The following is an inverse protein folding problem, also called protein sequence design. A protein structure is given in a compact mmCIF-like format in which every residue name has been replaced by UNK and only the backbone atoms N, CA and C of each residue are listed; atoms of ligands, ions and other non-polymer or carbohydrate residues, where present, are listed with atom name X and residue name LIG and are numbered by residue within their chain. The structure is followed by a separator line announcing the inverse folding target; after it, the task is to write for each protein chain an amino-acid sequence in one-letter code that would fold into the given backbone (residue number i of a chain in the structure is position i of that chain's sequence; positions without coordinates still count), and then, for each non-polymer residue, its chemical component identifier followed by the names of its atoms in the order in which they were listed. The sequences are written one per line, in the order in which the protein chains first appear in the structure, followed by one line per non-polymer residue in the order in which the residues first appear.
data_IF_667507443194
#
_entry.id   IF_667507443194
#
_cell.length_a   1.000
_cell.length_b   1.000
_cell.length_c   1.000
_cell.angle_alpha   90.00
_cell.angle_beta   90.00
_cell.angle_gamma   90.00
#
_symmetry.space_group_name_H-M   'P 1'
#
loop_
_entity.id
_entity.type
_entity.pdbx_description
1 polymer ?
#
# COMPACT_ATOMS: atom_id res chain seq x y z
N UNK A 1 -11.48 35.66 -28.33
CA UNK A 1 -12.39 35.31 -27.16
C UNK A 1 -13.30 34.09 -26.88
N UNK A 2 -13.28 33.33 -27.88
CA UNK A 2 -13.73 32.05 -28.22
C UNK A 2 -12.65 31.16 -27.83
N UNK A 3 -11.34 30.90 -27.71
CA UNK A 3 -10.03 30.55 -27.96
C UNK A 3 -9.96 30.18 -26.20
N UNK A 4 -10.26 30.96 -25.46
CA UNK A 4 -9.87 30.60 -23.85
C UNK A 4 -10.61 29.94 -23.05
N UNK A 5 -11.90 29.46 -23.14
CA UNK A 5 -12.91 28.86 -22.76
C UNK A 5 -12.35 27.58 -23.43
N UNK A 6 -11.85 26.62 -24.63
CA UNK A 6 -11.57 25.87 -24.69
C UNK A 6 -10.84 25.35 -23.98
N UNK A 7 -9.23 26.22 -23.68
CA UNK A 7 -8.10 25.86 -23.41
C UNK A 7 -8.23 25.72 -21.52
N UNK A 8 -9.51 25.99 -21.09
CA UNK A 8 -9.55 25.83 -19.50
C UNK A 8 -10.09 24.91 -19.36
N UNK A 9 -11.52 24.58 -20.24
CA UNK A 9 -11.58 23.39 -19.95
C UNK A 9 -11.44 21.79 -20.41
N UNK A 10 -9.71 21.66 -21.26
CA UNK A 10 -9.16 20.92 -21.22
C UNK A 10 -8.26 20.65 -20.58
N UNK A 11 -7.43 21.64 -19.47
CA UNK A 11 -6.87 22.37 -18.12
C UNK A 11 -7.72 21.45 -17.15
N UNK A 12 -8.75 21.41 -16.85
CA UNK A 12 -9.63 21.07 -16.04
C UNK A 12 -10.04 18.87 -16.38
N UNK A 13 -10.04 18.51 -17.58
CA UNK A 13 -10.25 17.16 -17.81
C UNK A 13 -8.62 16.95 -17.40
N UNK A 14 -7.47 17.57 -17.52
CA UNK A 14 -5.89 17.34 -17.32
C UNK A 14 -6.03 16.96 -15.73
N UNK A 15 -6.79 17.67 -14.78
CA UNK A 15 -6.69 17.74 -13.60
C UNK A 15 -7.63 16.56 -12.98
N UNK A 16 -9.08 16.21 -13.95
CA UNK A 16 -9.52 15.13 -12.99
C UNK A 16 -8.79 13.60 -13.45
N UNK A 17 -7.90 13.45 -14.38
CA UNK A 17 -7.23 12.31 -15.19
C UNK A 17 -5.73 12.06 -13.93
N UNK A 18 -5.68 13.12 -12.82
CA UNK A 18 -4.57 13.34 -12.29
C UNK A 18 -4.89 12.72 -10.79
N UNK A 19 -5.92 12.70 -10.36
CA UNK A 19 -6.31 11.94 -9.35
C UNK A 19 -7.18 10.56 -8.90
N UNK A 20 -6.74 9.90 -9.74
CA UNK A 20 -7.36 8.24 -10.07
C UNK A 20 -6.31 7.00 -9.54
N UNK A 21 -5.19 7.12 -8.76
CA UNK A 21 -4.11 6.24 -9.20
C UNK A 21 -4.34 5.05 -8.02
N UNK A 22 -5.06 4.68 -7.36
CA UNK A 22 -5.59 3.81 -6.17
C UNK A 22 -6.31 2.76 -6.65
N UNK A 23 -5.54 1.64 -5.89
CA UNK A 23 -6.66 0.64 -6.52
C UNK A 23 -7.30 0.08 -5.17
N UNK A 24 -8.34 -1.18 -5.08
CA UNK A 24 -8.55 -1.18 -3.38
C UNK A 24 -8.31 -2.98 -3.38
N UNK A 25 -7.44 -3.40 -2.28
CA UNK A 25 -6.69 -4.39 -2.33
C UNK A 25 -7.41 -6.06 -2.43
N UNK A 26 -9.04 -5.75 -2.90
CA UNK A 26 -9.50 -7.07 -3.80
C UNK A 26 -9.15 -7.30 -4.73
N UNK A 27 -8.87 -5.79 -5.67
CA UNK A 27 -8.22 -6.35 -7.00
C UNK A 27 -6.98 -6.27 -7.44
N UNK A 28 -5.78 -6.83 -6.29
CA UNK A 28 -4.54 -6.83 -6.39
C UNK A 28 -3.83 -7.79 -7.11
N UNK A 29 -5.18 -8.92 -7.41
CA UNK A 29 -4.22 -9.62 -7.96
C UNK A 29 -4.18 -9.61 -9.81
N UNK A 30 -4.76 -8.50 -9.96
CA UNK A 30 -5.04 -8.19 -11.66
C UNK A 30 -3.89 -7.16 -11.85
N UNK A 31 -3.21 -6.68 -10.55
CA UNK A 31 -2.04 -5.99 -10.65
C UNK A 31 -0.88 -6.50 -10.37
N UNK A 32 -0.82 -7.44 -10.25
CA UNK A 32 0.73 -8.35 -9.98
C UNK A 32 1.52 -8.05 -10.64
N UNK A 33 2.71 -7.77 -10.69
CA UNK A 33 3.77 -6.82 -11.89
C UNK A 33 3.86 -5.75 -11.71
N UNK A 34 3.14 -5.14 -11.30
CA UNK A 34 3.07 -3.41 -11.48
C UNK A 34 3.16 -2.70 -10.05
N UNK A 35 3.65 -1.29 -10.11
CA UNK A 35 3.51 -0.48 -9.03
C UNK A 35 2.16 -0.11 -8.90
N UNK A 36 1.47 -0.05 -7.78
CA UNK A 36 0.10 0.44 -7.16
C UNK A 36 -0.01 0.97 -5.96
N UNK A 37 -0.69 1.98 -6.19
CA UNK A 37 -1.51 2.55 -4.44
C UNK A 37 -2.54 1.36 -4.05
N UNK A 38 -2.00 1.07 -3.19
CA UNK A 38 -2.94 -0.19 -2.64
C UNK A 38 -3.64 -0.08 -1.53
N UNK A 39 -5.21 0.15 -1.63
CA UNK A 39 -5.72 0.86 -0.07
C UNK A 39 -6.59 -0.28 0.29
N UNK A 40 -6.84 -0.40 2.02
CA UNK A 40 -7.58 -1.86 2.28
C UNK A 40 -7.45 -1.43 3.59
N UNK A 41 -8.12 -1.99 4.84
CA UNK A 41 -8.77 -2.26 6.05
C UNK A 41 -7.14 -3.50 6.73
N UNK A 42 -6.06 -3.01 7.49
CA UNK A 42 -5.27 -4.05 8.27
C UNK A 42 -6.57 -4.70 9.08
N UNK A 43 -6.29 -5.97 8.41
CA UNK A 43 -6.77 -7.06 9.66
C UNK A 43 -6.57 -7.56 10.84
N UNK A 44 -4.49 -7.41 10.40
CA UNK A 44 -3.74 -8.04 11.09
C UNK A 44 -2.47 -8.09 10.76
N UNK A 45 -1.56 -8.54 11.90
CA UNK A 45 -0.13 -8.20 12.10
C UNK A 45 0.67 -9.01 12.59
N UNK A 46 1.89 -9.30 11.98
CA UNK A 46 2.94 -10.89 12.42
C UNK A 46 3.95 -9.80 12.32
N UNK A 47 4.66 -9.99 13.26
CA UNK A 47 6.14 -9.98 13.90
C UNK A 47 7.06 -11.16 14.14
N UNK A 48 7.86 -11.93 13.13
CA UNK A 48 8.57 -13.02 12.98
C UNK A 48 10.30 -12.46 13.70
N UNK A 49 9.70 -12.30 14.76
CA UNK A 49 11.43 -11.66 15.40
C UNK A 49 12.29 -13.29 15.26
N UNK A 50 12.09 -14.52 15.39
CA UNK A 50 13.25 -15.34 15.60
C UNK A 50 13.48 -15.96 14.40
N UNK A 51 13.18 -15.13 13.06
CA UNK A 51 13.87 -14.96 12.00
C UNK A 51 15.31 -13.72 11.80
N UNK A 52 16.30 -14.33 11.39
CA UNK A 52 17.82 -13.48 11.44
C UNK A 52 17.22 -12.16 10.98
N UNK A 53 16.35 -11.96 10.23
CA UNK A 53 16.33 -10.36 10.01
C UNK A 53 15.24 -9.68 10.94
N UNK A 54 13.86 -10.47 11.23
CA UNK A 54 12.75 -9.90 11.69
C UNK A 54 11.96 -9.39 11.04
N UNK A 55 11.62 -10.19 10.22
CA UNK A 55 10.21 -10.13 9.16
C UNK A 55 9.12 -9.53 9.56
N UNK A 56 8.57 -8.42 9.28
CA UNK A 56 7.01 -8.03 9.85
C UNK A 56 6.51 -8.19 9.07
N UNK A 57 4.67 -8.57 8.74
CA UNK A 57 3.76 -8.74 7.53
C UNK A 57 2.28 -7.65 8.42
N UNK A 58 2.05 -6.86 7.30
CA UNK A 58 0.86 -5.81 7.59
C UNK A 58 -0.19 -6.60 6.29
N UNK A 59 -1.30 -7.20 6.80
CA UNK A 59 -2.23 -8.13 6.01
C UNK A 59 -3.65 -7.29 5.82
N UNK A 60 -3.42 -7.06 4.52
CA UNK A 60 -4.76 -6.04 4.43
C UNK A 60 -5.80 -6.96 3.32
N UNK A 61 -7.11 -6.18 3.97
CA UNK A 61 -8.24 -7.14 3.17
C UNK A 61 -8.48 -8.47 3.78
N UNK A 62 -7.91 -9.06 4.94
CA UNK A 62 -8.61 -9.99 5.51
C UNK A 62 -6.99 -10.02 6.27
N UNK A 63 -7.54 -11.40 7.61
CA UNK A 63 -6.75 -11.87 8.12
C UNK A 63 -5.74 -12.56 7.99
N UNK A 64 -4.76 -13.32 8.44
CA UNK A 64 -3.36 -14.50 7.50
C UNK A 64 -4.45 -15.75 8.35
N UNK A 65 -4.59 -16.63 7.01
CA UNK A 65 -4.06 -16.37 5.28
C UNK A 65 -5.18 -16.18 4.47
N UNK A 66 -6.29 -15.27 5.07
CA UNK A 66 -7.05 -14.76 4.01
C UNK A 66 -6.57 -13.30 3.49
N UNK A 67 -5.58 -13.09 3.43
CA UNK A 67 -5.83 -11.53 2.93
C UNK A 67 -5.54 -11.44 1.64
N UNK A 68 -5.88 -10.29 1.03
CA UNK A 68 -5.74 -9.86 0.01
C UNK A 68 -4.50 -9.31 -0.68
N UNK A 69 -3.67 -9.31 0.18
CA UNK A 69 -1.97 -8.22 0.51
C UNK A 69 -1.66 -8.58 0.96
N UNK A 70 -0.71 -8.31 1.27
CA UNK A 70 0.45 -8.38 2.76
C UNK A 70 1.94 -7.23 2.38
N UNK A 71 1.95 -6.43 3.24
CA UNK A 71 2.48 -5.55 3.01
C UNK A 71 4.49 -6.25 3.96
N UNK A 72 5.32 -6.02 3.53
CA UNK A 72 6.17 -6.52 3.68
C UNK A 72 7.38 -5.91 4.34
N UNK A 73 7.84 -5.62 5.68
CA UNK A 73 8.80 -5.02 5.78
C UNK A 73 9.94 -5.79 6.82
N UNK A 74 10.95 -5.26 6.95
CA UNK A 74 12.25 -5.82 8.05
C UNK A 74 12.69 -5.27 9.30
N UNK A 75 13.15 -6.22 10.32
CA UNK A 75 13.40 -4.74 11.20
C UNK A 75 14.68 -3.73 10.90
N UNK A 76 15.18 -4.34 10.72
CA UNK A 76 16.40 -2.83 9.62
C UNK A 76 15.87 -1.80 9.45
N UNK A 77 14.69 -2.14 8.12
CA UNK A 77 14.34 -0.66 7.49
C UNK A 77 12.99 -0.61 8.54
N UNK A 78 12.54 -0.98 9.21
CA UNK A 78 11.15 0.11 10.17
C UNK A 78 11.89 0.72 10.75
N UNK A 79 13.66 0.34 11.74
CA UNK A 79 13.80 0.57 12.40
C UNK A 79 14.48 1.88 12.15
N UNK A 80 15.08 1.89 11.03
CA UNK A 80 15.90 3.33 10.10
C UNK A 80 14.91 4.16 9.55
N UNK A 81 13.74 3.54 9.29
CA UNK A 81 12.84 4.51 8.14
C UNK A 81 11.11 4.96 8.55
N UNK A 82 11.10 4.28 9.94
CA UNK A 82 9.85 4.62 10.57
C UNK A 82 9.86 5.27 12.01
N UNK A 83 8.86 6.16 12.12
CA UNK A 83 9.03 7.01 13.08
C UNK A 83 7.61 6.31 13.95
N UNK A 84 7.10 5.26 13.77
CA UNK A 84 6.42 4.23 14.28
C UNK A 84 6.15 3.40 14.09
N UNK A 85 6.23 2.00 15.39
CA UNK A 85 5.94 0.46 15.00
C UNK A 85 4.66 0.07 14.01
N UNK A 86 4.79 0.23 12.75
CA UNK A 86 4.07 -0.61 11.94
C UNK A 86 3.07 -1.59 12.46
N UNK A 87 3.53 -2.40 12.63
CA UNK A 87 3.16 -3.67 13.40
C UNK A 87 1.60 -3.19 14.30
N UNK A 88 1.75 -2.07 15.12
CA UNK A 88 1.06 -2.00 16.55
C UNK A 88 0.41 -0.69 15.82
N UNK A 89 0.58 0.09 15.16
CA UNK A 89 0.13 1.49 14.79
C UNK A 89 -0.92 1.42 13.55
N UNK A 90 -0.41 0.67 12.83
CA UNK A 90 -1.45 0.14 11.25
C UNK A 90 -2.53 -1.02 11.90
N UNK A 91 -2.63 -1.99 12.82
CA UNK A 91 -3.42 -3.18 13.04
C UNK A 91 -4.47 -1.99 13.08
N UNK A 92 -5.93 -2.34 12.07
CA UNK A 92 -7.49 -2.09 12.39
C UNK A 92 -7.49 -0.76 11.51
N UNK A 93 -6.69 -0.25 11.24
CA UNK A 93 -6.24 1.38 10.24
C UNK A 93 -6.41 0.75 8.88
N UNK A 94 -7.50 1.89 8.52
CA UNK A 94 -7.57 2.54 6.69
C UNK A 94 -6.17 2.68 6.36
N UNK A 95 -5.65 2.29 5.19
CA UNK A 95 -4.39 2.69 5.05
C UNK A 95 -3.79 2.04 3.09
N UNK A 96 -3.64 3.31 2.31
CA UNK A 96 -2.72 2.77 1.33
C UNK A 96 -1.29 2.50 1.90
N UNK A 97 -0.79 1.65 0.28
CA UNK A 97 0.39 0.71 0.63
C UNK A 97 0.78 1.39 -1.07
N UNK A 98 1.73 1.84 -1.60
CA UNK A 98 2.57 2.21 -2.44
C UNK A 98 3.57 1.21 -2.38
N UNK A 99 3.61 0.66 -3.99
CA UNK A 99 4.78 -0.29 -4.07
C UNK A 99 4.51 -1.28 -5.36
N UNK A 100 5.64 -2.10 -5.74
CA UNK A 100 5.52 -2.89 -6.98
C UNK A 100 4.67 -4.26 -6.39
N UNK A 101 3.76 -4.58 -6.69
CA UNK A 101 2.98 -5.87 -6.68
C UNK A 101 3.73 -7.30 -7.38
N UNK A 102 4.45 -8.16 -6.02
CA UNK A 102 5.14 -9.25 -6.56
C UNK A 102 4.24 -10.70 -5.68
N UNK A 103 4.38 -11.34 -5.78
CA UNK A 103 3.81 -12.46 -5.38
C UNK A 103 4.97 -13.39 -4.21
N UNK A 104 4.70 -13.93 -3.05
CA UNK A 104 5.41 -14.81 -2.66
C UNK A 104 5.06 -15.92 -2.24
N UNK A 105 5.35 -17.51 -2.64
CA UNK A 105 4.27 -19.18 -2.44
C UNK A 105 3.09 -18.43 -3.01
N UNK A 106 2.63 -18.04 -4.16
CA UNK A 106 1.68 -17.87 -4.76
C UNK A 106 0.57 -16.28 -4.58
N UNK A 107 0.98 -15.70 -3.14
CA UNK A 107 0.60 -14.39 -2.27
C UNK A 107 0.96 -13.09 -2.97
N UNK A 108 -0.04 -12.49 -2.90
CA UNK A 108 0.58 -10.86 -3.40
C UNK A 108 1.48 -10.14 -2.30
N UNK A 109 2.25 -9.52 -2.35
CA UNK A 109 2.59 -8.92 -1.21
C UNK A 109 3.51 -7.58 -1.88
N UNK A 110 3.77 -6.40 -1.00
CA UNK A 110 4.33 -5.63 -1.20
C UNK A 110 5.24 -5.24 -0.31
N UNK A 111 6.50 -5.08 -0.95
CA UNK A 111 7.43 -4.80 0.13
C UNK A 111 7.87 -2.94 0.82
N UNK A 112 7.63 -3.02 1.52
CA UNK A 112 7.66 -1.65 2.29
C UNK A 112 9.20 -1.06 3.36
N UNK A 113 9.76 -0.08 2.33
CA UNK A 113 11.04 0.04 2.99
C UNK A 113 10.95 1.54 3.80
N UNK A 114 10.26 1.93 3.82
CA UNK A 114 9.99 3.26 4.58
C UNK A 114 8.54 4.06 4.86
N UNK A 115 8.20 4.85 5.62
CA UNK A 115 7.18 5.18 5.90
C UNK A 115 5.81 6.23 4.84
N UNK A 116 7.17 6.58 4.14
CA UNK A 116 6.25 7.13 3.14
C UNK A 116 5.35 6.52 2.37
N UNK A 117 5.68 5.00 2.17
CA UNK A 117 4.86 4.24 1.37
C UNK A 117 3.51 3.77 1.92
N UNK A 118 2.94 4.95 2.72
CA UNK A 118 2.12 4.18 3.54
C UNK A 118 1.73 5.38 3.77
N UNK A 119 -0.03 5.42 3.37
CA UNK A 119 -0.48 6.95 4.01
C UNK A 119 -1.88 6.39 4.81
N UNK A 120 -2.06 6.64 5.96
CA UNK A 120 -2.77 6.48 7.03
C UNK A 120 -4.43 7.39 6.52
N UNK A 121 -5.61 6.83 6.65
CA UNK A 121 -6.45 7.12 5.74
C UNK A 121 -7.45 7.62 7.16
N UNK A 122 -7.39 6.61 7.85
CA UNK A 122 -8.06 7.05 9.74
C UNK A 122 -7.53 6.45 10.85
#
# INVERSE_FOLDING_TARGET
MKYTLTSILLLLVLQINAQNNQINSVDVEKYIGTNQLVCGKIFSTRYLRDTKQGVMCLNMGGSYPNQHVAGVTWYKQYKQNFTYRPDKKLKNKNICMEGYIETYRGRPQIFIFNENQIKIIE
#
